data_IF_016778644053
#
_entry.id   IF_016778644053
#
_cell.length_a   1.000
_cell.length_b   1.000
_cell.length_c   1.000
_cell.angle_alpha   90.00
_cell.angle_beta   90.00
_cell.angle_gamma   90.00
#
_symmetry.space_group_name_H-M   'P 1'
#
loop_
_entity.id
_entity.type
_entity.pdbx_description
1 polymer ?
#
# COMPACT_ATOMS: atom_id res chain seq x y z
N UNK A 1 -3.24 40.84 -4.45
CA UNK A 1 -1.81 40.57 -3.86
C UNK A 1 -1.53 40.97 -2.27
N UNK A 2 -2.72 41.01 -1.36
CA UNK A 2 -2.67 40.72 0.48
C UNK A 2 -3.11 39.35 0.83
N UNK A 3 -3.87 38.08 0.13
CA UNK A 3 -4.47 36.94 0.31
C UNK A 3 -2.86 36.79 0.59
N UNK A 4 -1.90 36.52 -0.62
CA UNK A 4 -0.08 35.86 -1.22
C UNK A 4 0.76 36.14 0.45
N UNK A 5 0.05 37.59 1.26
CA UNK A 5 0.89 38.12 2.19
C UNK A 5 0.71 37.40 3.25
N UNK A 6 -0.45 37.55 3.67
CA UNK A 6 -1.35 37.01 4.48
C UNK A 6 -0.99 35.45 4.72
N UNK A 7 -0.99 34.52 3.63
CA UNK A 7 -1.03 33.34 3.94
C UNK A 7 0.58 32.75 3.74
N UNK A 8 1.16 33.22 3.44
CA UNK A 8 2.75 33.01 3.15
C UNK A 8 3.03 31.94 4.14
N UNK A 9 3.21 32.27 5.63
CA UNK A 9 3.14 30.98 6.79
C UNK A 9 2.21 29.49 6.19
N UNK A 10 1.27 30.07 5.77
CA UNK A 10 0.37 28.61 5.85
C UNK A 10 0.61 27.99 4.54
N UNK A 11 1.35 28.50 3.73
CA UNK A 11 1.68 27.94 2.42
C UNK A 11 3.03 27.36 2.38
N UNK A 12 4.13 27.96 3.46
CA UNK A 12 5.46 27.22 3.70
C UNK A 12 5.31 25.97 4.66
N UNK A 13 4.23 25.83 5.81
CA UNK A 13 4.03 25.16 6.56
C UNK A 13 2.63 24.01 6.00
N UNK A 14 2.23 24.15 4.96
CA UNK A 14 1.50 23.14 4.25
C UNK A 14 2.80 22.67 3.25
N UNK A 15 3.54 23.39 3.07
CA UNK A 15 4.77 22.54 2.02
C UNK A 15 5.61 21.74 3.00
N UNK A 16 6.01 22.01 4.67
CA UNK A 16 6.77 21.57 5.38
C UNK A 16 5.72 19.91 5.67
N UNK A 17 4.47 20.39 5.74
CA UNK A 17 3.79 18.72 5.85
C UNK A 17 3.50 17.98 4.73
N UNK A 18 3.46 18.53 3.79
CA UNK A 18 3.44 17.21 2.32
C UNK A 18 4.46 16.86 1.77
N UNK A 19 5.76 17.76 2.37
CA UNK A 19 6.92 17.22 2.54
C UNK A 19 7.32 16.13 3.47
N UNK A 20 6.94 16.18 4.69
CA UNK A 20 6.62 15.66 5.96
C UNK A 20 6.09 14.14 5.67
N UNK A 21 4.61 14.34 4.96
CA UNK A 21 3.69 13.17 4.55
C UNK A 21 4.43 12.35 3.59
N UNK A 22 4.75 13.26 2.71
CA UNK A 22 5.28 12.08 1.59
C UNK A 22 6.80 11.22 1.35
N UNK A 23 7.58 12.03 2.57
CA UNK A 23 9.04 11.21 3.27
C UNK A 23 8.25 9.46 3.45
N UNK A 24 7.21 9.64 4.71
CA UNK A 24 6.60 8.88 5.79
C UNK A 24 6.44 8.22 4.75
N UNK A 25 5.20 8.23 4.04
CA UNK A 25 4.79 7.42 3.00
C UNK A 25 5.27 6.79 1.93
N UNK A 26 6.35 7.33 1.95
CA UNK A 26 7.62 6.73 0.67
C UNK A 26 8.11 5.80 1.72
N UNK A 27 8.50 5.67 2.42
CA UNK A 27 9.31 4.55 3.51
C UNK A 27 8.31 3.66 3.83
N UNK A 28 6.75 3.84 4.03
CA UNK A 28 5.80 2.71 4.27
C UNK A 28 5.58 1.79 2.83
N UNK A 29 5.23 3.17 1.69
CA UNK A 29 5.10 1.89 0.00
C UNK A 29 6.24 1.38 -0.09
N UNK A 30 7.74 1.66 0.33
CA UNK A 30 8.91 0.54 0.00
C UNK A 30 9.12 -0.19 0.91
N UNK A 31 8.34 -0.45 2.15
CA UNK A 31 8.52 -1.40 3.32
C UNK A 31 7.16 -2.51 2.42
N UNK A 32 6.15 -1.86 1.88
CA UNK A 32 4.94 -2.77 1.34
C UNK A 32 5.38 -3.31 0.36
N UNK A 33 6.10 -2.70 -0.65
CA UNK A 33 6.59 -3.17 -1.85
C UNK A 33 7.80 -4.47 -1.55
N UNK A 34 8.44 -3.97 -0.44
CA UNK A 34 9.46 -5.03 -0.22
C UNK A 34 9.43 -6.32 0.75
N UNK A 35 8.19 -6.03 1.36
CA UNK A 35 7.49 -7.53 2.20
C UNK A 35 6.76 -8.05 0.83
N UNK A 36 5.84 -7.46 0.04
CA UNK A 36 5.01 -8.13 -0.96
C UNK A 36 6.05 -9.07 -1.81
N UNK A 37 7.01 -8.39 -2.70
CA UNK A 37 7.94 -9.08 -3.18
C UNK A 37 8.44 -9.97 -2.76
N UNK A 38 9.07 -10.05 -1.39
CA UNK A 38 9.50 -11.19 -0.44
C UNK A 38 8.44 -12.30 -0.73
N UNK A 39 7.25 -11.88 -0.33
CA UNK A 39 6.47 -12.97 -0.36
C UNK A 39 6.05 -13.51 -1.92
N UNK A 40 5.94 -12.73 -2.85
CA UNK A 40 6.30 -13.42 -4.46
C UNK A 40 7.24 -14.22 -4.85
N UNK A 41 8.13 -13.99 -4.07
CA UNK A 41 9.33 -15.07 -4.53
C UNK A 41 9.63 -16.15 -3.67
N UNK A 42 9.11 -15.82 -2.72
CA UNK A 42 9.10 -16.96 -1.07
C UNK A 42 7.55 -17.67 -1.20
N UNK A 43 6.96 -18.37 -1.77
CA UNK A 43 5.54 -18.74 -2.18
C UNK A 43 5.47 -19.17 -1.27
N UNK A 44 4.12 -19.18 -0.39
CA UNK A 44 3.60 -20.03 0.54
C UNK A 44 3.69 -21.45 0.49
N UNK A 45 4.00 -22.71 1.25
CA UNK A 45 4.10 -23.89 1.43
C UNK A 45 5.22 -24.75 -0.10
N UNK A 46 5.96 -24.11 -0.69
CA UNK A 46 7.22 -23.92 -0.94
C UNK A 46 6.98 -24.63 -2.90
N UNK A 47 7.81 -24.64 -3.38
CA UNK A 47 8.11 -25.55 -4.79
C UNK A 47 7.89 -26.74 -4.72
N UNK A 48 7.44 -27.55 -5.74
CA UNK A 48 7.20 -28.81 -5.97
C UNK A 48 8.41 -29.13 -6.39
N UNK A 49 9.58 -30.26 -5.79
CA UNK A 49 11.31 -30.38 -5.96
C UNK A 49 11.06 -30.91 -7.30
N UNK A 50 10.22 -31.55 -8.26
CA UNK A 50 10.29 -32.10 -9.63
C UNK A 50 9.44 -31.21 -10.59
N UNK A 51 9.21 -29.99 -10.36
CA UNK A 51 8.08 -29.84 -11.28
C UNK A 51 8.18 -28.10 -11.35
N UNK A 52 8.83 -27.64 -10.08
CA UNK A 52 9.21 -26.22 -10.21
C UNK A 52 7.88 -25.25 -9.83
N UNK A 53 6.97 -25.86 -9.98
CA UNK A 53 5.65 -25.09 -9.64
C UNK A 53 5.04 -25.05 -8.19
N UNK A 54 4.73 -24.14 -7.76
CA UNK A 54 4.04 -23.97 -6.47
C UNK A 54 3.15 -24.74 -5.84
N UNK A 55 3.75 -25.19 -4.76
CA UNK A 55 2.94 -26.64 -4.22
C UNK A 55 1.37 -27.20 -4.29
N UNK A 56 0.57 -25.28 -3.79
CA UNK A 56 -0.72 -25.20 -3.66
C UNK A 56 -1.35 -24.63 -4.55
N UNK A 57 -0.30 -24.50 -5.71
CA UNK A 57 -1.35 -23.56 -7.28
C UNK A 57 -2.80 -24.06 -7.42
N UNK A 58 -2.98 -25.27 -7.02
CA UNK A 58 -4.63 -25.78 -6.82
C UNK A 58 -5.30 -25.13 -6.39
N UNK A 59 -5.06 -24.50 -5.69
CA UNK A 59 -6.33 -24.02 -4.53
C UNK A 59 -6.27 -22.81 -5.07
N UNK A 60 -7.83 -22.34 -4.58
CA UNK A 60 -8.23 -20.83 -4.99
C UNK A 60 -7.55 -19.74 -4.22
N UNK A 61 -7.55 -19.65 -3.38
CA UNK A 61 -6.67 -19.01 -1.83
C UNK A 61 -5.47 -18.93 -2.49
N UNK A 62 -4.57 -19.78 -3.30
CA UNK A 62 -3.17 -19.10 -4.25
C UNK A 62 -3.63 -18.14 -5.13
N UNK A 63 -4.66 -18.61 -5.93
CA UNK A 63 -4.41 -17.48 -6.88
C UNK A 63 -5.49 -16.10 -6.57
N UNK A 64 -5.80 -15.98 -5.13
CA UNK A 64 -6.31 -15.34 -4.16
C UNK A 64 -4.69 -14.58 -3.73
N UNK A 65 -4.12 -15.10 -3.64
CA UNK A 65 -2.33 -14.58 -2.58
C UNK A 65 -2.09 -13.96 -4.45
N UNK A 66 -1.69 -14.73 -5.04
CA UNK A 66 -0.75 -14.04 -6.43
C UNK A 66 -1.44 -12.71 -6.69
N UNK A 67 -2.59 -12.87 -7.12
CA UNK A 67 -3.43 -11.63 -7.75
C UNK A 67 -3.37 -9.98 -6.69
N UNK A 68 -3.42 -10.51 -5.35
CA UNK A 68 -3.71 -9.41 -4.52
C UNK A 68 -1.83 -8.85 -4.16
N UNK A 69 -1.37 -9.78 -3.76
CA UNK A 69 0.61 -9.72 -4.05
C UNK A 69 0.84 -8.60 -5.09
N UNK A 70 0.69 -8.91 -6.62
CA UNK A 70 1.06 -8.61 -7.66
C UNK A 70 0.10 -6.87 -7.61
N UNK A 71 -1.20 -6.68 -7.04
CA UNK A 71 -1.83 -5.31 -7.39
C UNK A 71 -1.66 -4.59 -6.15
N UNK A 72 -0.58 -5.05 -4.59
CA UNK A 72 -0.34 -4.64 -3.88
C UNK A 72 0.92 -3.77 -4.55
N UNK A 73 1.56 -5.24 -5.07
CA UNK A 73 3.36 -4.61 -5.42
C UNK A 73 3.11 -3.50 -6.25
N UNK A 74 2.17 -3.67 -7.27
CA UNK A 74 2.16 -2.55 -8.77
C UNK A 74 1.75 -1.12 -7.75
N UNK A 75 0.79 -1.62 -7.23
CA UNK A 75 0.01 0.02 -6.19
C UNK A 75 1.14 0.88 -5.39
N UNK A 76 2.19 -0.02 -4.51
CA UNK A 76 3.24 0.19 -4.11
C UNK A 76 4.43 1.27 -4.55
N UNK A 77 4.61 0.84 -5.62
CA UNK A 77 5.86 0.68 -6.56
C UNK A 77 5.33 2.30 -7.28
N UNK A 78 4.01 2.03 -7.81
CA UNK A 78 3.42 3.09 -8.48
C UNK A 78 3.25 4.81 -7.48
N UNK A 79 3.11 4.11 -5.87
CA UNK A 79 3.26 5.13 -5.05
C UNK A 79 4.46 5.48 -4.76
N UNK A 80 5.40 5.02 -4.42
CA UNK A 80 6.75 4.96 -4.60
C UNK A 80 7.37 6.45 -5.50
N UNK A 81 6.83 5.88 -6.56
CA UNK A 81 7.55 6.86 -8.29
C UNK A 81 6.83 8.17 -8.24
N UNK A 82 5.12 8.27 -7.39
CA UNK A 82 4.42 9.37 -7.27
C UNK A 82 5.02 10.33 -6.17
N UNK A 83 5.40 10.05 -5.07
CA UNK A 83 5.76 10.63 -3.78
C UNK A 83 7.40 10.76 -4.16
N UNK A 84 8.28 9.81 -4.87
CA UNK A 84 9.36 10.64 -5.08
C UNK A 84 9.40 11.77 -6.32
N UNK A 85 8.57 11.79 -7.64
CA UNK A 85 7.84 12.79 -8.08
C UNK A 85 7.83 14.30 -7.06
N UNK A 86 6.89 14.02 -6.22
CA UNK A 86 6.14 14.92 -5.32
C UNK A 86 7.63 15.79 -4.17
N UNK A 87 8.43 14.96 -3.75
CA UNK A 87 9.73 15.02 -3.53
C UNK A 87 10.75 15.91 -4.25
N UNK A 88 10.84 15.62 -5.57
CA UNK A 88 11.71 16.17 -6.43
C UNK A 88 11.08 17.54 -7.16
N UNK A 89 9.84 17.61 -7.26
CA UNK A 89 8.78 18.70 -7.71
C UNK A 89 9.65 20.19 -7.09
N UNK A 90 9.69 20.87 -8.39
CA UNK A 90 9.59 22.39 -8.05
C UNK A 90 8.75 22.92 -7.51
N UNK A 91 8.43 23.29 -5.92
CA UNK A 91 7.48 24.02 -5.44
C UNK A 91 6.91 24.92 -6.22
N UNK A 92 6.34 25.75 -6.92
CA UNK A 92 6.21 26.62 -7.34
C UNK A 92 4.69 27.26 -7.12
N UNK A 93 4.19 28.27 -6.60
CA UNK A 93 3.36 28.92 -5.78
C UNK A 93 1.89 28.64 -6.52
N UNK A 94 2.20 28.42 -8.05
CA UNK A 94 0.36 27.93 -8.95
C UNK A 94 -0.02 26.42 -8.45
N UNK A 95 1.25 25.34 -8.51
CA UNK A 95 0.92 24.16 -9.20
C UNK A 95 0.60 23.70 -7.60
N UNK A 96 1.42 24.37 -5.92
CA UNK A 96 1.06 24.23 -4.64
C UNK A 96 -0.16 24.20 -4.32
N UNK A 97 -0.78 25.17 -4.82
CA UNK A 97 -2.64 25.07 -4.07
C UNK A 97 -3.59 24.12 -4.83
N UNK A 98 -3.47 23.56 -6.02
CA UNK A 98 -4.30 22.58 -6.59
C UNK A 98 -4.28 21.56 -7.07
N UNK A 99 -2.95 21.59 -8.04
CA UNK A 99 -2.19 20.29 -8.35
C UNK A 99 -1.13 19.07 -7.45
N UNK A 100 -0.74 20.07 -6.86
CA UNK A 100 0.17 19.30 -5.89
C UNK A 100 -0.82 18.15 -4.67
N UNK A 101 -1.77 19.22 -4.38
CA UNK A 101 -1.99 18.31 -3.06
C UNK A 101 -3.19 17.58 -3.40
N UNK A 102 -4.01 17.73 -4.85
CA UNK A 102 -4.78 16.60 -5.64
C UNK A 102 -3.93 14.99 -5.66
N UNK A 103 -2.88 15.28 -6.15
CA UNK A 103 -1.64 14.22 -6.23
C UNK A 103 -1.52 13.76 -5.33
N UNK A 104 -0.92 14.04 -4.33
CA UNK A 104 -0.70 13.13 -3.30
C UNK A 104 -2.20 12.89 -2.67
N UNK A 105 -3.15 13.45 -2.97
CA UNK A 105 -4.42 12.85 -2.03
C UNK A 105 -4.70 11.40 -2.87
N UNK A 106 -4.60 11.29 -4.32
CA UNK A 106 -4.65 10.52 -4.98
C UNK A 106 -3.52 9.25 -4.47
N UNK A 107 -2.06 9.68 -4.64
CA UNK A 107 -0.94 8.51 -4.16
C UNK A 107 -1.40 8.24 -2.99
N UNK A 108 -1.73 8.34 -1.80
CA UNK A 108 -2.15 8.26 -0.30
C UNK A 108 -3.51 7.24 -0.76
N UNK A 109 -4.41 7.57 -1.43
CA UNK A 109 -5.73 6.22 -1.90
C UNK A 109 -5.12 5.46 -2.76
N UNK A 110 -3.79 5.62 -3.38
CA UNK A 110 -3.40 4.15 -4.40
C UNK A 110 -2.36 3.25 -2.92
N UNK A 111 -1.59 4.37 -1.79
CA UNK A 111 -0.99 3.45 -1.25
C UNK A 111 -2.28 2.88 -0.08
N UNK A 112 -3.13 3.69 0.02
CA UNK A 112 -4.04 2.60 0.90
C UNK A 112 -4.82 1.83 0.45
N UNK A 113 -4.93 1.55 -1.13
CA UNK A 113 -5.28 0.80 -1.49
C UNK A 113 -4.08 -1.23 -1.47
N UNK A 114 -3.24 -0.43 -1.84
CA UNK A 114 -2.05 -1.15 -1.64
C UNK A 114 -2.10 -2.21 0.13
N UNK A 115 -1.98 -1.34 0.52
CA UNK A 115 -2.03 -1.52 1.80
C UNK A 115 -3.52 -3.32 2.21
N UNK A 116 -4.49 -2.71 1.85
CA UNK A 116 -5.34 -3.49 1.71
C UNK A 116 -5.40 -4.86 0.95
N UNK A 117 -4.51 -4.84 0.06
CA UNK A 117 -4.18 -5.95 -0.90
C UNK A 117 -3.34 -6.43 -0.13
N UNK A 118 -1.98 -5.98 0.64
CA UNK A 118 -1.22 -6.68 1.40
C UNK A 118 -1.77 -7.77 2.26
N UNK A 119 -2.59 -7.03 2.57
CA UNK A 119 -3.51 -7.71 4.27
C UNK A 119 -4.67 -8.55 2.99
N UNK A 120 -5.15 -8.68 2.05
CA UNK A 120 -5.85 -9.69 1.50
C UNK A 120 -4.44 -10.86 1.08
N UNK A 121 -3.24 -10.88 0.94
CA UNK A 121 -2.51 -11.78 0.58
C UNK A 121 -1.66 -12.52 1.68
N UNK A 122 -2.04 -11.27 2.75
CA UNK A 122 -1.56 -12.27 4.02
C UNK A 122 -2.50 -13.01 4.96
N UNK A 123 -3.64 -12.82 4.77
CA UNK A 123 -4.55 -13.27 4.55
C UNK A 123 -5.17 -14.65 4.15
N UNK A 124 -4.76 -14.65 2.54
CA UNK A 124 -4.75 -16.25 1.55
C UNK A 124 -3.53 -16.90 2.34
N UNK A 125 -2.76 -16.39 2.20
CA UNK A 125 -1.37 -16.63 2.93
C UNK A 125 -1.86 -17.87 4.36
N UNK A 126 -2.17 -17.25 5.45
CA UNK A 126 -2.75 -18.04 6.39
C UNK A 126 -3.65 -19.04 6.25
N UNK A 127 -4.70 -18.59 5.57
CA UNK A 127 -5.73 -19.77 4.95
C UNK A 127 -4.96 -21.02 3.71
N UNK A 128 -3.82 -20.70 3.31
CA UNK A 128 -3.39 -21.43 2.45
C UNK A 128 -2.32 -22.84 3.43
N UNK A 129 -1.35 -21.83 4.51
CA UNK A 129 -0.74 -22.60 5.73
C UNK A 129 -1.91 -23.28 6.72
N UNK A 130 -3.23 -22.92 7.62
CA UNK A 130 -3.78 -23.35 8.21
C UNK A 130 -5.07 -23.65 7.61
N UNK A 131 -5.36 -23.21 6.96
CA UNK A 131 -6.84 -23.37 6.87
C UNK A 131 -7.29 -25.10 6.41
N UNK A 132 -6.17 -26.03 5.37
CA UNK A 132 -7.25 -27.01 5.33
C UNK A 132 -7.40 -27.77 6.55
N UNK A 133 -7.12 -27.36 8.27
CA UNK A 133 -7.55 -28.44 9.55
C UNK A 133 -8.48 -27.35 10.17
N UNK A 134 -8.62 -25.84 10.06
CA UNK A 134 -9.24 -25.12 10.38
C UNK A 134 -9.79 -23.98 9.67
N UNK A 135 -11.00 -23.97 9.80
CA UNK A 135 -11.85 -22.29 9.30
C UNK A 135 -11.92 -21.56 10.45
N UNK A 136 -11.52 -21.65 11.55
CA UNK A 136 -11.61 -20.54 12.60
C UNK A 136 -10.73 -19.54 12.49
N UNK A 137 -9.63 -19.45 11.49
CA UNK A 137 -8.60 -18.72 11.28
C UNK A 137 -9.24 -17.46 10.34
N UNK A 138 -10.54 -17.85 9.39
CA UNK A 138 -10.91 -16.53 8.28
C UNK A 138 -11.54 -15.52 9.78
N UNK A 139 -11.94 -16.02 10.91
CA UNK A 139 -12.43 -14.85 11.83
C UNK A 139 -11.45 -13.69 12.13
N UNK A 140 -10.52 -13.91 12.99
CA UNK A 140 -9.11 -13.14 12.61
C UNK A 140 -9.09 -12.23 11.39
N UNK A 141 -8.67 -12.83 10.67
CA UNK A 141 -8.45 -12.37 9.29
C UNK A 141 -9.47 -11.12 8.57
N UNK A 142 -10.60 -11.46 9.00
CA UNK A 142 -12.00 -10.68 8.65
C UNK A 142 -12.17 -9.49 9.66
N UNK A 143 -11.54 -9.59 11.17
CA UNK A 143 -11.65 -8.82 11.91
C UNK A 143 -10.38 -7.73 11.50
N UNK A 144 -9.24 -8.63 10.77
CA UNK A 144 -7.55 -7.27 10.91
C UNK A 144 -8.07 -6.54 9.54
N UNK A 145 -8.62 -7.11 8.20
CA UNK A 145 -9.30 -6.24 7.47
C UNK A 145 -10.18 -4.95 8.09
N UNK A 146 -11.07 -5.73 9.11
CA UNK A 146 -12.34 -4.57 9.37
C UNK A 146 -11.33 -3.04 9.92
N UNK A 147 -10.22 -3.24 10.71
CA UNK A 147 -9.29 -2.78 11.38
C UNK A 147 -8.58 -1.04 10.72
N UNK A 148 -8.16 -1.43 9.72
CA UNK A 148 -7.83 -0.25 9.13
C UNK A 148 -9.03 0.72 8.24
N UNK A 149 -10.06 -0.01 7.83
CA UNK A 149 -11.20 0.65 7.39
C UNK A 149 -12.03 1.49 8.20
N UNK A 150 -12.08 0.20 9.36
CA UNK A 150 -13.00 1.57 10.63
C UNK A 150 -12.09 2.38 11.51
N UNK A 151 -10.61 2.31 11.23
CA UNK A 151 -9.84 3.70 11.75
C UNK A 151 -9.95 4.68 10.61
N UNK A 152 -9.77 4.30 9.33
CA UNK A 152 -10.07 5.00 8.45
C UNK A 152 -11.70 6.09 8.08
N UNK A 153 -12.75 5.72 8.83
CA UNK A 153 -14.02 5.68 8.33
C UNK A 153 -13.97 6.56 9.77
N UNK A 154 -13.74 6.17 11.04
CA UNK A 154 -14.19 7.03 12.47
C UNK A 154 -13.20 7.97 12.55
N UNK A 155 -12.17 8.47 11.95
CA UNK A 155 -11.06 9.88 12.00
C UNK A 155 -11.31 10.89 10.62
#
# INVERSE_FOLDING_TARGET
MIFTREHRQLKIEGEKWMKDTTNSCTITAALIATVVFAAAIIVPGGNQSESGYPMLYKSSAFTVFAISDAVSLFTSTTSLLMFLSILTSRYAEQDFLYALPKRLCIDLLTLFLSILFMMVAFSSTLYLVFGQKKAWILLPVDALTCFPISSFVLL
#
